data_IF_985372766050
#
_entry.id   IF_985372766050
#
_cell.length_a   1.000
_cell.length_b   1.000
_cell.length_c   1.000
_cell.angle_alpha   90.00
_cell.angle_beta   90.00
_cell.angle_gamma   90.00
#
_symmetry.space_group_name_H-M   'P 1'
#
loop_
_entity.id
_entity.type
_entity.pdbx_description
1 polymer ?
#
# COMPACT_ATOMS: atom_id res chain seq x y z
N UNK A 1 65.73 26.35 20.58
CA UNK A 1 66.53 26.00 20.24
C UNK A 1 66.58 24.36 21.20
N UNK A 2 65.73 23.43 20.30
CA UNK A 2 66.43 22.08 20.65
C UNK A 2 65.93 21.04 19.39
N UNK A 3 66.78 20.57 19.12
CA UNK A 3 66.70 19.63 17.85
C UNK A 3 66.62 18.43 19.11
N UNK A 4 66.47 16.75 19.20
CA UNK A 4 66.63 15.73 18.13
C UNK A 4 66.15 14.77 18.74
N UNK A 5 65.47 13.59 18.42
CA UNK A 5 65.76 12.72 17.49
C UNK A 5 64.54 11.63 17.51
N UNK A 6 64.38 10.97 16.34
CA UNK A 6 63.99 9.90 16.12
C UNK A 6 63.11 8.57 16.59
N UNK A 7 61.59 7.75 16.11
CA UNK A 7 62.15 6.93 15.30
C UNK A 7 60.56 6.95 14.18
N UNK A 8 60.78 5.93 12.96
CA UNK A 8 59.40 5.61 12.43
C UNK A 8 60.23 4.31 11.97
N UNK A 9 58.62 3.76 11.88
CA UNK A 9 58.48 2.41 11.31
C UNK A 9 57.24 2.31 10.48
N UNK A 10 57.94 2.39 8.98
CA UNK A 10 56.85 1.74 7.90
C UNK A 10 56.85 0.13 7.85
N UNK A 11 55.53 0.22 7.71
CA UNK A 11 55.16 -1.36 7.79
C UNK A 11 54.70 -1.67 6.44
N UNK A 12 55.84 -2.17 5.48
CA UNK A 12 55.20 -2.44 4.18
C UNK A 12 54.92 -4.28 3.84
N UNK A 13 53.91 -3.99 3.31
CA UNK A 13 53.21 -5.44 3.52
C UNK A 13 52.92 -5.64 1.88
N UNK A 14 53.20 -6.20 1.23
CA UNK A 14 53.02 -7.16 -0.15
C UNK A 14 51.62 -7.40 -0.72
N UNK A 15 50.70 -7.22 -1.58
CA UNK A 15 49.50 -7.67 -1.67
C UNK A 15 50.35 -8.98 -3.08
N UNK A 16 50.05 -10.12 -2.99
CA UNK A 16 50.09 -11.61 -3.53
C UNK A 16 48.83 -11.91 -4.32
N UNK A 17 49.06 -11.41 -5.60
CA UNK A 17 48.21 -11.25 -6.71
C UNK A 17 48.30 -12.39 -6.80
N UNK A 18 47.46 -13.45 -6.77
CA UNK A 18 47.46 -14.81 -7.09
C UNK A 18 46.40 -15.37 -8.59
N UNK A 19 46.79 -14.65 -9.37
CA UNK A 19 45.48 -15.16 -11.20
C UNK A 19 45.48 -16.37 -11.03
N UNK A 20 44.62 -17.65 -11.05
CA UNK A 20 44.13 -18.56 -11.84
C UNK A 20 42.71 -18.43 -12.84
N UNK A 21 43.57 -18.21 -13.80
CA UNK A 21 43.46 -18.72 -15.22
C UNK A 21 43.20 -20.61 -15.74
N UNK A 22 42.06 -21.04 -15.86
CA UNK A 22 42.20 -22.34 -16.63
C UNK A 22 40.66 -22.41 -16.70
N UNK A 23 40.78 -22.93 -18.27
CA UNK A 23 39.89 -22.81 -19.75
C UNK A 23 39.13 -24.26 -19.37
N UNK A 24 38.46 -24.04 -20.05
CA UNK A 24 36.77 -24.78 -19.67
C UNK A 24 35.99 -24.60 -21.23
N UNK A 25 36.13 -24.16 -22.14
CA UNK A 25 34.98 -23.73 -23.20
C UNK A 25 33.97 -24.58 -23.52
N UNK A 26 32.27 -24.30 -23.42
CA UNK A 26 31.11 -24.12 -24.38
C UNK A 26 31.02 -22.72 -24.62
N UNK A 27 31.41 -23.14 -25.95
CA UNK A 27 30.68 -21.49 -27.21
C UNK A 27 29.38 -22.18 -27.60
N UNK A 28 28.07 -21.83 -26.81
CA UNK A 28 27.17 -22.13 -27.90
C UNK A 28 27.59 -20.97 -29.03
N UNK A 29 27.39 -21.07 -30.26
CA UNK A 29 27.32 -20.35 -31.37
C UNK A 29 25.75 -20.33 -31.75
N UNK A 30 24.76 -19.14 -31.72
CA UNK A 30 24.16 -19.50 -32.39
C UNK A 30 24.54 -19.10 -33.91
N UNK A 31 24.27 -20.07 -34.58
CA UNK A 31 23.89 -20.21 -35.85
C UNK A 31 22.66 -19.27 -37.14
N UNK A 32 23.02 -18.25 -37.40
CA UNK A 32 21.74 -17.31 -38.33
C UNK A 32 21.82 -18.36 -38.90
N UNK A 33 21.01 -18.80 -39.29
CA UNK A 33 20.23 -19.43 -40.89
C UNK A 33 19.58 -18.62 -41.45
N UNK A 34 19.49 -18.69 -42.81
CA UNK A 34 19.02 -18.08 -44.01
C UNK A 34 17.78 -17.89 -44.28
N UNK A 35 16.83 -16.78 -43.97
CA UNK A 35 15.62 -16.65 -44.72
C UNK A 35 15.52 -17.09 -45.86
N UNK A 36 14.98 -18.16 -46.85
CA UNK A 36 13.88 -17.83 -48.24
C UNK A 36 13.06 -16.86 -47.87
N UNK A 37 13.24 -16.33 -49.42
CA UNK A 37 11.88 -15.04 -49.61
C UNK A 37 10.82 -15.54 -50.51
N UNK A 38 10.15 -16.94 -50.14
CA UNK A 38 9.12 -17.33 -50.53
C UNK A 38 8.08 -18.07 -49.86
N UNK A 39 6.87 -17.22 -48.99
CA UNK A 39 5.55 -17.64 -48.60
C UNK A 39 5.11 -16.43 -47.92
N UNK A 40 3.66 -15.72 -49.01
CA UNK A 40 3.20 -14.95 -48.86
C UNK A 40 2.36 -15.08 -47.12
N UNK A 41 2.10 -14.51 -46.39
CA UNK A 41 1.43 -14.53 -45.11
C UNK A 41 0.09 -14.60 -45.95
N UNK A 42 -1.06 -15.38 -45.97
CA UNK A 42 -2.51 -15.74 -45.94
C UNK A 42 -3.01 -14.87 -44.10
N UNK A 43 -4.12 -14.28 -44.51
CA UNK A 43 -4.91 -13.64 -43.18
C UNK A 43 -5.17 -14.98 -42.00
N UNK A 44 -4.34 -14.92 -40.98
CA UNK A 44 -5.07 -15.61 -39.60
C UNK A 44 -6.18 -15.26 -38.75
N UNK A 45 -7.53 -15.73 -39.34
CA UNK A 45 -8.59 -15.67 -38.68
C UNK A 45 -8.44 -15.76 -36.90
N UNK A 46 -9.13 -14.88 -36.32
CA UNK A 46 -9.81 -15.35 -34.63
C UNK A 46 -10.16 -16.94 -34.76
N UNK A 47 -9.84 -17.57 -33.42
CA UNK A 47 -11.02 -18.49 -33.20
C UNK A 47 -9.75 -19.56 -31.93
N UNK A 48 -9.31 -19.43 -31.30
CA UNK A 48 -8.91 -20.54 -30.42
C UNK A 48 -9.49 -20.01 -28.35
N UNK A 49 -10.11 -20.62 -28.75
CA UNK A 49 -11.21 -20.90 -27.29
C UNK A 49 -9.84 -21.66 -26.48
N UNK A 50 -9.00 -20.73 -25.92
CA UNK A 50 -8.11 -21.04 -24.12
C UNK A 50 -9.19 -22.15 -24.03
N UNK A 51 -8.69 -23.22 -23.78
CA UNK A 51 -9.05 -24.67 -22.69
C UNK A 51 -8.56 -23.92 -21.31
N UNK A 52 -9.41 -24.11 -20.28
CA UNK A 52 -9.16 -23.63 -18.96
C UNK A 52 -9.03 -25.03 -17.90
N UNK A 53 -7.66 -24.88 -18.46
CA UNK A 53 -6.84 -25.40 -17.43
C UNK A 53 -7.55 -25.29 -15.78
N UNK A 54 -7.65 -26.49 -14.86
CA UNK A 54 -7.87 -25.97 -13.80
C UNK A 54 -7.05 -25.10 -12.93
N UNK A 55 -7.39 -24.40 -11.93
CA UNK A 55 -6.34 -23.18 -11.45
C UNK A 55 -5.18 -24.23 -10.52
N UNK A 56 -4.98 -24.95 -10.17
CA UNK A 56 -3.91 -26.08 -10.10
C UNK A 56 -2.49 -26.36 -10.82
N UNK A 57 -2.46 -26.52 -12.55
CA UNK A 57 -1.84 -26.55 -13.42
C UNK A 57 -0.97 -25.50 -13.81
N UNK A 58 -0.54 -24.39 -13.38
CA UNK A 58 0.45 -23.68 -14.19
C UNK A 58 1.27 -23.81 -13.80
N UNK A 59 3.10 -23.46 -13.89
CA UNK A 59 4.60 -24.05 -13.75
C UNK A 59 4.81 -22.38 -12.98
N UNK A 60 4.74 -22.73 -11.75
CA UNK A 60 5.54 -21.93 -11.24
C UNK A 60 7.08 -21.73 -10.80
N UNK A 61 7.43 -20.23 -10.49
CA UNK A 61 9.52 -20.01 -10.36
C UNK A 61 9.07 -20.68 -8.51
N UNK A 62 9.61 -21.41 -8.77
CA UNK A 62 10.49 -22.03 -7.54
C UNK A 62 10.54 -21.37 -6.47
N UNK A 63 10.15 -20.68 -5.50
CA UNK A 63 10.36 -19.86 -4.44
C UNK A 63 9.37 -19.86 -2.92
N UNK A 64 10.39 -19.10 -2.26
CA UNK A 64 9.43 -19.41 -0.49
C UNK A 64 7.90 -18.45 -0.68
N UNK A 65 6.94 -19.50 -0.09
CA UNK A 65 5.67 -18.34 -0.29
C UNK A 65 5.13 -18.82 1.13
N UNK A 66 3.92 -18.13 1.82
CA UNK A 66 3.15 -18.17 2.46
C UNK A 66 2.32 -19.44 1.67
N UNK A 67 1.69 -20.28 2.72
CA UNK A 67 1.22 -21.44 2.72
C UNK A 67 -0.65 -21.73 3.13
N UNK A 68 -1.02 -20.39 3.11
CA UNK A 68 -2.20 -20.40 3.66
C UNK A 68 -3.25 -19.36 3.28
N UNK A 69 -3.94 -19.25 1.55
CA UNK A 69 -4.42 -18.84 1.19
C UNK A 69 -6.03 -18.83 2.22
N UNK A 70 -6.61 -18.13 2.74
CA UNK A 70 -8.13 -18.00 3.06
C UNK A 70 -8.88 -17.50 2.52
N UNK A 71 -10.17 -17.80 2.03
CA UNK A 71 -10.97 -17.13 1.66
C UNK A 71 -12.07 -16.21 2.66
N UNK A 72 -12.13 -14.73 2.68
CA UNK A 72 -12.67 -13.72 2.68
C UNK A 72 -13.85 -13.54 2.11
N UNK A 73 -13.81 -13.34 1.10
CA UNK A 73 -15.37 -13.17 0.02
C UNK A 73 -15.21 -13.80 -0.99
N UNK A 74 -16.30 -14.63 -1.13
CA UNK A 74 -16.63 -15.49 -2.36
C UNK A 74 -18.01 -15.30 -2.25
N UNK A 75 -18.40 -14.52 -3.62
CA UNK A 75 -19.65 -14.72 -4.07
C UNK A 75 -19.83 -15.35 -5.59
N UNK A 76 -20.92 -15.29 -6.31
CA UNK A 76 -21.46 -15.14 -7.53
C UNK A 76 -20.88 -13.83 -8.15
N UNK A 77 -20.40 -12.72 -7.23
CA UNK A 77 -20.52 -11.05 -6.85
C UNK A 77 -19.41 -10.92 -7.37
N UNK A 78 -18.98 -9.95 -7.63
CA UNK A 78 -17.60 -9.07 -8.10
C UNK A 78 -17.20 -8.24 -6.77
N UNK A 79 -16.97 -9.15 -5.68
CA UNK A 79 -15.77 -8.73 -4.37
C UNK A 79 -14.28 -8.27 -4.47
N UNK A 80 -13.63 -7.16 -4.59
CA UNK A 80 -12.63 -5.91 -4.95
C UNK A 80 -12.36 -5.37 -3.98
N UNK A 81 -10.93 -4.41 -4.13
CA UNK A 81 -10.45 -3.88 -3.65
C UNK A 81 -10.47 -3.90 -1.64
N UNK A 82 -9.70 -4.61 -1.31
CA UNK A 82 -9.80 -4.92 0.29
C UNK A 82 -9.06 -3.83 0.86
N UNK A 83 -9.59 -3.94 2.37
CA UNK A 83 -9.04 -2.66 3.32
C UNK A 83 -9.09 -3.83 4.45
N UNK A 84 -7.66 -3.65 5.43
CA UNK A 84 -7.77 -4.42 6.28
C UNK A 84 -7.42 -3.56 7.69
N UNK A 85 -8.19 -3.75 9.11
CA UNK A 85 -7.45 -3.72 10.28
C UNK A 85 -7.40 -4.26 11.05
N UNK A 86 -6.75 -4.38 12.26
CA UNK A 86 -6.85 -5.35 13.37
C UNK A 86 -7.07 -4.73 14.83
N UNK A 87 -7.59 -5.57 15.65
CA UNK A 87 -7.57 -4.91 17.35
C UNK A 87 -6.12 -5.85 17.95
N UNK A 88 -5.74 -4.80 18.75
CA UNK A 88 -4.72 -5.50 19.97
C UNK A 88 -4.64 -6.73 20.21
N UNK A 89 -6.45 -7.26 20.25
CA UNK A 89 -6.41 -8.68 21.31
C UNK A 89 -6.19 -9.86 19.53
N UNK A 90 -5.68 -9.27 18.43
CA UNK A 90 -5.52 -10.44 17.55
C UNK A 90 -7.09 -10.49 16.13
N UNK A 91 -8.36 -9.99 16.67
CA UNK A 91 -9.36 -9.96 15.55
C UNK A 91 -8.95 -9.15 14.65
N UNK A 92 -9.10 -9.63 13.37
CA UNK A 92 -8.61 -8.94 12.11
C UNK A 92 -10.38 -8.20 11.53
N UNK A 93 -10.41 -7.74 11.01
CA UNK A 93 -11.45 -6.65 9.71
C UNK A 93 -11.10 -6.55 8.50
N UNK A 94 -11.87 -7.21 7.70
CA UNK A 94 -11.60 -6.91 6.54
C UNK A 94 -13.16 -5.71 6.08
N UNK A 95 -12.81 -4.89 4.82
CA UNK A 95 -14.01 -4.30 4.13
C UNK A 95 -13.82 -4.46 2.85
N UNK A 96 -14.46 -4.69 2.32
CA UNK A 96 -14.49 -5.77 0.78
C UNK A 96 -15.66 -4.92 -0.09
N UNK A 97 -15.14 -4.31 -1.41
CA UNK A 97 -16.47 -3.50 -2.52
C UNK A 97 -16.74 -4.84 -2.87
N UNK A 98 -18.20 -4.85 -3.07
CA UNK A 98 -19.22 -5.81 -3.63
C UNK A 98 -19.58 -4.52 -5.00
N UNK A 99 -19.06 -5.02 -6.20
CA UNK A 99 -19.82 -4.42 -7.08
C UNK A 99 -20.58 -4.46 -8.22
N UNK A 100 -21.36 -5.94 -7.73
CA UNK A 100 -22.37 -6.07 -8.44
C UNK A 100 -23.64 -5.99 -7.59
N UNK A 101 -23.57 -5.56 -6.18
CA UNK A 101 -24.72 -5.29 -5.25
C UNK A 101 -24.72 -3.47 -4.67
N UNK A 102 -23.46 -3.49 -5.27
CA UNK A 102 -22.96 -1.90 -4.65
C UNK A 102 -22.76 -1.76 -3.32
N UNK A 103 -22.32 -2.62 -2.27
CA UNK A 103 -22.33 -2.94 -0.78
C UNK A 103 -20.71 -2.85 -0.53
N UNK A 104 -20.50 -2.02 0.64
CA UNK A 104 -19.20 -2.39 1.16
C UNK A 104 -19.36 -3.69 2.15
N UNK A 105 -19.04 -4.84 2.18
CA UNK A 105 -19.23 -5.43 2.75
C UNK A 105 -17.79 -5.83 4.47
N UNK A 106 -18.30 -5.85 5.33
CA UNK A 106 -17.34 -5.52 6.23
C UNK A 106 -17.23 -7.47 7.04
N UNK A 107 -16.20 -8.05 6.69
CA UNK A 107 -15.66 -9.30 6.76
C UNK A 107 -14.81 -9.51 8.81
N UNK A 108 -15.28 -10.60 9.37
CA UNK A 108 -14.77 -10.69 10.84
C UNK A 108 -13.70 -11.68 10.98
N UNK A 109 -13.07 -11.76 11.43
CA UNK A 109 -11.78 -13.30 11.63
C UNK A 109 -11.62 -12.80 13.48
N UNK A 110 -11.93 -13.73 14.29
CA UNK A 110 -11.17 -14.01 15.47
C UNK A 110 -10.62 -15.22 15.76
N UNK A 111 -10.17 -15.81 14.72
CA UNK A 111 -8.75 -16.64 14.94
C UNK A 111 -7.91 -16.30 14.25
N UNK A 112 -7.33 -15.20 13.96
CA UNK A 112 -6.26 -14.82 13.33
C UNK A 112 -6.44 -14.81 11.99
N UNK A 113 -7.25 -15.16 11.11
CA UNK A 113 -7.47 -15.23 10.02
C UNK A 113 -7.97 -16.36 9.29
N UNK A 114 -7.27 -17.22 10.02
CA UNK A 114 -8.06 -18.82 10.17
C UNK A 114 -9.48 -18.55 9.20
N UNK A 115 -10.33 -18.23 9.56
CA UNK A 115 -11.87 -18.38 9.10
C UNK A 115 -12.17 -16.34 9.40
N UNK A 116 -12.92 -16.91 8.59
CA UNK A 116 -14.36 -15.09 7.84
C UNK A 116 -15.22 -15.34 7.86
N UNK A 117 -15.77 -14.58 8.69
CA UNK A 117 -17.34 -14.12 8.26
C UNK A 117 -17.95 -12.94 8.16
N UNK A 118 -19.00 -13.20 6.95
CA UNK A 118 -20.28 -11.61 7.36
C UNK A 118 -20.40 -11.31 8.33
N UNK A 119 -19.88 -9.93 8.33
CA UNK A 119 -20.24 -9.12 10.15
C UNK A 119 -21.30 -8.20 9.58
N UNK A 120 -21.28 -7.27 8.68
CA UNK A 120 -22.39 -6.56 8.26
C UNK A 120 -21.81 -5.89 6.85
N UNK A 121 -22.95 -5.35 6.55
CA UNK A 121 -22.78 -4.16 5.28
C UNK A 121 -23.10 -3.37 5.18
N UNK A 122 -22.36 -2.26 4.27
CA UNK A 122 -23.12 -0.92 4.21
C UNK A 122 -23.14 0.02 2.93
N UNK A 123 -24.11 0.01 2.41
CA UNK A 123 -24.34 0.78 0.87
C UNK A 123 -24.97 2.29 1.37
N UNK A 124 -24.26 3.38 1.22
CA UNK A 124 -25.31 4.66 0.45
C UNK A 124 -25.35 5.09 -0.76
N UNK A 125 -26.84 5.48 -1.13
CA UNK A 125 -26.67 5.14 -2.76
C UNK A 125 -26.98 4.15 -3.26
N UNK A 126 -26.89 4.58 -4.47
CA UNK A 126 -27.29 3.12 -5.44
C UNK A 126 -26.07 2.18 -5.36
N UNK A 127 -24.66 2.79 -5.53
CA UNK A 127 -23.39 1.81 -4.93
C UNK A 127 -22.51 2.71 -3.92
N UNK A 128 -21.36 2.02 -3.71
CA UNK A 128 -20.64 2.29 -2.39
C UNK A 128 -18.94 1.82 -3.39
N UNK A 129 -18.25 2.91 -2.99
CA UNK A 129 -16.80 2.52 -3.42
C UNK A 129 -15.94 2.61 -2.48
N UNK A 130 -14.25 2.20 -2.78
CA UNK A 130 -13.03 2.11 -2.50
C UNK A 130 -13.09 2.26 -0.91
N UNK A 131 -13.34 1.03 0.22
CA UNK A 131 -13.80 1.48 1.69
C UNK A 131 -11.89 1.41 2.12
N UNK A 132 -11.66 2.42 3.11
CA UNK A 132 -10.62 2.21 4.20
C UNK A 132 -10.58 2.34 5.49
N UNK A 133 -10.60 1.24 6.25
CA UNK A 133 -10.88 1.24 7.48
C UNK A 133 -10.02 1.63 8.51
N UNK A 134 -10.56 1.78 9.67
CA UNK A 134 -9.57 2.15 10.87
C UNK A 134 -10.16 1.18 12.18
N UNK A 135 -9.68 0.46 13.28
CA UNK A 135 -10.03 0.13 14.87
C UNK A 135 -9.13 0.91 15.78
N UNK A 136 -10.19 1.41 16.76
CA UNK A 136 -9.94 1.86 17.48
C UNK A 136 -10.66 1.69 19.10
N UNK A 137 -9.63 1.61 20.59
CA UNK A 137 -9.98 1.32 21.85
C UNK A 137 -10.32 2.85 22.42
N UNK A 138 -11.57 2.97 22.57
CA UNK A 138 -11.99 4.27 23.45
C UNK A 138 -11.84 4.21 24.30
N UNK A 139 -10.15 4.44 25.00
CA UNK A 139 -10.57 4.01 26.71
C UNK A 139 -10.93 4.78 27.48
N UNK A 140 -11.81 5.78 27.06
CA UNK A 140 -11.94 7.06 28.17
C UNK A 140 -13.71 6.33 28.33
N UNK A 141 -14.45 5.77 27.55
CA UNK A 141 -15.50 5.10 27.25
C UNK A 141 -15.79 3.26 27.04
N UNK A 142 -14.64 3.04 27.39
CA UNK A 142 -13.91 1.46 27.55
C UNK A 142 -14.97 0.79 26.35
N UNK A 143 -15.12 1.28 25.22
CA UNK A 143 -15.71 0.90 23.99
C UNK A 143 -14.58 1.04 22.64
N UNK A 144 -15.01 -0.19 22.14
CA UNK A 144 -14.23 -0.49 20.86
C UNK A 144 -14.90 -0.33 19.54
N UNK A 145 -14.53 0.53 18.56
CA UNK A 145 -15.18 0.87 17.03
C UNK A 145 -14.57 0.34 16.23
N UNK A 146 -15.00 -0.12 15.08
CA UNK A 146 -14.75 0.12 13.92
C UNK A 146 -15.26 1.33 12.63
N UNK A 147 -14.12 1.57 12.54
CA UNK A 147 -14.71 2.97 11.40
C UNK A 147 -14.50 2.77 9.83
N UNK A 148 -15.56 3.08 8.96
CA UNK A 148 -15.48 2.73 8.09
C UNK A 148 -15.70 3.95 7.20
N UNK A 149 -14.34 4.76 6.13
CA UNK A 149 -14.90 5.82 5.10
C UNK A 149 -14.73 4.49 3.67
N UNK A 150 -15.73 5.15 3.05
CA UNK A 150 -16.19 4.85 1.88
C UNK A 150 -16.90 6.09 0.66
N UNK A 151 -16.67 5.95 -0.71
CA UNK A 151 -17.47 6.66 -1.80
C UNK A 151 -18.63 6.23 -1.38
N UNK A 152 -20.04 7.16 -1.44
CA UNK A 152 -21.40 6.45 -1.65
C UNK A 152 -21.56 7.48 -2.91
N UNK A 153 -22.74 6.85 -3.96
CA UNK A 153 -22.88 7.38 -5.44
C UNK A 153 -24.24 7.27 -5.42
N UNK A 154 -25.19 8.12 -6.00
CA UNK A 154 -26.32 8.20 -5.92
C UNK A 154 -26.87 7.96 -7.42
N UNK A 155 -27.96 8.03 -7.73
CA UNK A 155 -28.64 7.88 -9.05
C UNK A 155 -28.44 9.02 -10.28
N UNK A 156 -28.36 10.12 -9.48
CA UNK A 156 -27.91 11.04 -10.03
C UNK A 156 -26.44 11.29 -10.18
N UNK A 157 -25.15 10.37 -10.41
CA UNK A 157 -23.80 10.37 -10.09
C UNK A 157 -23.15 11.30 -9.41
N UNK A 158 -24.35 11.92 -8.24
CA UNK A 158 -23.06 12.52 -7.19
C UNK A 158 -22.70 11.81 -6.25
N UNK A 159 -21.61 12.43 -5.71
CA UNK A 159 -20.88 11.42 -5.11
C UNK A 159 -20.41 12.30 -3.51
N UNK A 160 -19.90 11.45 -2.77
CA UNK A 160 -19.65 11.91 -1.14
C UNK A 160 -18.74 11.26 -0.54
N UNK A 161 -18.31 11.43 0.38
CA UNK A 161 -16.73 10.99 1.52
C UNK A 161 -18.16 10.52 2.57
N UNK A 162 -18.18 9.18 2.95
CA UNK A 162 -19.26 8.86 4.09
C UNK A 162 -18.62 7.84 4.69
N UNK A 163 -18.59 8.40 6.12
CA UNK A 163 -18.04 7.52 7.63
C UNK A 163 -19.72 6.32 7.97
N UNK A 164 -18.91 5.13 8.35
CA UNK A 164 -20.13 4.70 8.96
C UNK A 164 -18.86 3.45 10.45
N UNK A 165 -19.17 3.83 11.34
CA UNK A 165 -18.79 3.46 12.37
C UNK A 165 -19.82 2.74 13.30
N UNK A 166 -19.14 1.12 13.72
CA UNK A 166 -20.34 0.09 14.76
C UNK A 166 -19.16 -0.26 15.57
N UNK A 167 -19.87 -0.10 16.80
CA UNK A 167 -19.39 -0.72 18.32
C UNK A 167 -18.90 -2.27 18.08
N UNK A 168 -17.71 -2.77 18.58
CA UNK A 168 -17.68 -3.95 18.70
C UNK A 168 -18.45 -5.13 19.26
N UNK A 169 -18.24 -4.30 20.39
CA UNK A 169 -19.19 -5.19 21.87
C UNK A 169 -20.55 -4.46 21.57
N UNK A 170 -21.36 -5.31 20.58
CA UNK A 170 -22.53 -4.95 20.95
C UNK A 170 -23.61 -4.22 19.46
N UNK A 171 -24.93 -3.78 19.91
CA UNK A 171 -25.32 -3.32 18.40
C UNK A 171 -25.17 -1.56 18.16
N UNK A 172 -24.51 -0.80 19.10
CA UNK A 172 -24.31 0.45 18.70
C UNK A 172 -24.05 0.22 17.48
N UNK A 173 -23.94 1.43 16.56
CA UNK A 173 -23.58 2.13 15.30
C UNK A 173 -23.97 3.52 15.23
N UNK A 174 -23.32 4.24 13.91
CA UNK A 174 -23.46 5.88 14.00
C UNK A 174 -23.23 5.52 12.67
N UNK A 175 -23.99 6.15 11.71
CA UNK A 175 -23.79 6.69 10.13
C UNK A 175 -24.69 5.91 9.35
N UNK A 176 -24.89 6.12 8.11
CA UNK A 176 -23.67 6.72 7.66
C UNK A 176 -23.60 8.86 7.65
N UNK A 177 -22.67 8.85 8.22
CA UNK A 177 -22.23 10.23 8.28
C UNK A 177 -21.30 11.16 6.91
N UNK A 178 -21.99 11.85 6.36
CA UNK A 178 -21.46 12.69 5.42
C UNK A 178 -19.85 13.32 5.47
N UNK A 179 -19.14 13.27 5.27
CA UNK A 179 -17.69 14.05 5.67
C UNK A 179 -17.43 15.20 4.69
N UNK A 180 -17.76 15.21 3.06
CA UNK A 180 -17.84 15.62 2.32
C UNK A 180 -18.63 15.76 0.96
N UNK A 181 -19.44 16.00 0.64
CA UNK A 181 -20.49 16.28 0.04
C UNK A 181 -20.07 17.05 -1.43
N UNK A 182 -21.13 16.72 -2.91
CA UNK A 182 -21.06 17.33 -3.64
C UNK A 182 -19.89 17.56 -4.59
N UNK A 183 -20.05 16.06 -4.36
CA UNK A 183 -18.19 15.71 -4.78
C UNK A 183 -18.64 15.14 -6.83
N UNK A 184 -18.61 15.94 -7.68
CA UNK A 184 -18.38 15.39 -8.93
C UNK A 184 -17.10 14.65 -9.59
N UNK A 185 -17.09 13.74 -10.43
CA UNK A 185 -15.73 13.12 -10.76
C UNK A 185 -15.98 12.12 -11.96
N UNK A 186 -15.45 11.97 -12.92
CA UNK A 186 -15.56 11.46 -14.59
C UNK A 186 -16.24 10.17 -14.07
N UNK A 187 -17.16 9.54 -15.05
CA UNK A 187 -18.04 8.30 -14.91
C UNK A 187 -17.34 6.87 -14.88
N UNK A 188 -15.72 7.27 -14.92
CA UNK A 188 -14.94 5.93 -14.74
C UNK A 188 -13.77 5.95 -13.88
N UNK A 189 -14.33 7.06 -12.75
CA UNK A 189 -13.10 7.33 -11.45
C UNK A 189 -14.34 7.21 -10.56
N UNK A 190 -13.61 7.00 -9.33
CA UNK A 190 -13.63 7.06 -8.19
C UNK A 190 -13.69 7.82 -7.07
N UNK A 191 -13.92 8.02 -5.96
CA UNK A 191 -13.07 8.59 -5.00
C UNK A 191 -12.69 8.01 -3.64
N UNK A 192 -11.24 7.76 -3.51
CA UNK A 192 -10.38 6.57 -3.39
C UNK A 192 -9.96 7.14 -1.82
N UNK A 193 -11.07 7.51 -0.72
CA UNK A 193 -10.97 8.29 0.99
C UNK A 193 -10.12 7.27 2.09
N UNK A 194 -8.83 7.55 2.28
CA UNK A 194 -7.98 7.31 3.25
C UNK A 194 -8.08 7.50 4.78
N UNK A 195 -8.66 6.55 5.71
CA UNK A 195 -8.41 6.95 7.15
C UNK A 195 -7.19 6.54 7.88
N UNK A 196 -6.61 7.38 8.88
CA UNK A 196 -5.97 6.65 10.15
C UNK A 196 -6.57 7.72 11.17
N UNK A 197 -6.48 7.22 12.24
CA UNK A 197 -6.59 7.99 13.74
C UNK A 197 -4.97 8.12 14.44
N UNK A 198 -5.57 9.30 15.42
CA UNK A 198 -4.40 8.86 16.33
C UNK A 198 -4.24 7.81 17.07
N UNK A 199 -4.68 6.72 17.14
CA UNK A 199 -4.74 5.42 18.29
C UNK A 199 -3.47 4.83 17.67
N UNK A 200 -2.38 4.53 18.52
CA UNK A 200 -2.57 3.82 20.13
C UNK A 200 -2.35 5.27 20.86
N UNK A 201 -2.12 6.77 20.31
CA UNK A 201 -1.93 8.08 20.84
C UNK A 201 -3.18 8.37 22.13
N UNK A 202 -2.12 8.54 23.48
CA UNK A 202 -2.84 8.77 24.68
C UNK A 202 -3.14 9.98 25.35
N UNK A 203 -3.97 10.63 24.28
CA UNK A 203 -4.38 11.84 24.52
C UNK A 203 -5.94 12.08 25.08
N UNK A 204 -5.55 12.80 26.34
CA UNK A 204 -6.76 13.10 27.35
C UNK A 204 -7.87 13.19 26.47
N UNK A 205 -8.31 13.88 25.33
CA UNK A 205 -8.98 14.33 24.84
C UNK A 205 -10.14 13.55 24.34
N UNK A 206 -10.21 12.63 24.03
CA UNK A 206 -10.78 11.72 22.98
C UNK A 206 -9.83 10.91 21.46
N UNK A 207 -10.75 10.22 20.80
CA UNK A 207 -10.34 9.66 19.66
C UNK A 207 -10.04 11.05 17.90
N UNK A 208 -9.24 11.22 17.76
CA UNK A 208 -8.94 12.04 16.39
C UNK A 208 -9.31 11.09 14.89
N UNK A 209 -10.05 11.71 14.25
CA UNK A 209 -9.95 11.32 12.75
C UNK A 209 -9.80 11.90 11.73
N UNK A 210 -8.69 11.04 10.99
CA UNK A 210 -8.29 12.14 9.89
C UNK A 210 -8.77 11.42 8.46
N UNK A 211 -8.92 12.05 7.45
CA UNK A 211 -9.72 11.68 6.04
C UNK A 211 -8.82 12.37 4.98
N UNK A 212 -8.31 11.79 4.39
CA UNK A 212 -8.11 12.35 3.13
C UNK A 212 -8.42 11.63 2.00
N UNK A 213 -8.40 12.35 0.65
CA UNK A 213 -9.25 12.33 -0.38
C UNK A 213 -8.80 12.97 -2.11
N UNK A 214 -8.91 12.86 -2.83
CA UNK A 214 -9.13 13.40 -3.96
C UNK A 214 -10.46 13.56 -4.38
N UNK A 215 -10.46 14.75 -5.04
CA UNK A 215 -11.50 15.32 -6.08
C UNK A 215 -11.13 15.74 -7.48
N UNK A 216 -11.75 15.68 -8.26
CA UNK A 216 -11.79 16.28 -9.41
C UNK A 216 -11.93 17.59 -9.56
N UNK A 217 -10.82 18.70 -9.96
CA UNK A 217 -11.20 20.04 -10.16
C UNK A 217 -11.40 20.21 -11.75
N UNK A 218 -10.93 21.52 -12.45
CA UNK A 218 -11.09 22.00 -13.70
C UNK A 218 -9.64 21.40 -14.14
N UNK A 219 -8.91 21.64 -13.74
CA UNK A 219 -7.07 21.43 -14.10
C UNK A 219 -6.38 20.28 -13.14
N UNK A 220 -7.17 19.95 -11.82
CA UNK A 220 -6.53 18.60 -11.91
C UNK A 220 -7.29 18.73 -10.54
N UNK A 221 -6.32 17.13 -9.99
CA UNK A 221 -6.93 16.67 -8.66
C UNK A 221 -6.67 16.92 -7.09
N UNK A 222 -7.18 17.79 -6.59
CA UNK A 222 -7.30 18.31 -5.24
C UNK A 222 -7.17 17.23 -4.33
N UNK A 223 -5.91 17.29 -3.29
CA UNK A 223 -6.00 16.36 -2.05
C UNK A 223 -6.47 17.20 -1.00
N UNK A 224 -7.89 16.67 -0.84
CA UNK A 224 -8.59 17.22 0.52
C UNK A 224 -8.48 16.42 1.76
N UNK A 225 -8.51 17.15 2.95
CA UNK A 225 -8.34 16.74 4.22
C UNK A 225 -9.21 17.20 4.79
N UNK A 226 -10.59 15.95 5.66
CA UNK A 226 -10.80 16.46 6.78
C UNK A 226 -10.41 16.17 8.18
N UNK A 227 -11.00 16.58 9.35
CA UNK A 227 -11.10 15.71 10.77
C UNK A 227 -11.90 16.16 11.81
N UNK A 228 -11.73 15.01 11.84
CA UNK A 228 -12.96 14.91 13.62
C UNK A 228 -12.23 14.95 14.69
N UNK A 229 -12.48 15.87 15.75
CA UNK A 229 -11.84 15.65 16.77
C UNK A 229 -12.98 15.12 18.08
N UNK A 230 -13.98 14.19 17.84
CA UNK A 230 -15.16 14.04 18.50
C UNK A 230 -15.76 12.69 17.90
N UNK A 231 -15.03 11.71 17.91
CA UNK A 231 -14.82 10.53 17.45
C UNK A 231 -15.81 9.84 15.99
N UNK A 232 -15.65 11.01 15.29
CA UNK A 232 -16.20 11.02 14.08
C UNK A 232 -18.17 11.50 14.00
N UNK A 233 -18.27 11.85 15.08
CA UNK A 233 -19.95 12.69 15.18
C UNK A 233 -19.93 13.93 14.57
N UNK A 234 -18.43 14.83 14.63
CA UNK A 234 -18.69 15.88 13.66
C UNK A 234 -17.50 16.12 12.62
N UNK A 235 -17.10 16.93 11.75
CA UNK A 235 -15.91 17.16 10.69
C UNK A 235 -15.64 18.45 10.62
N UNK A 236 -14.55 19.03 10.64
CA UNK A 236 -13.75 20.10 9.96
C UNK A 236 -14.35 20.52 8.45
N UNK A 237 -13.94 21.49 7.98
CA UNK A 237 -14.74 22.19 6.67
C UNK A 237 -13.57 21.30 6.15
N UNK A 238 -13.34 20.78 4.73
CA UNK A 238 -12.47 20.42 3.77
C UNK A 238 -11.39 21.31 3.28
N UNK A 239 -9.97 20.64 3.41
CA UNK A 239 -9.27 22.02 3.56
C UNK A 239 -8.05 21.07 2.70
N UNK A 240 -8.13 22.08 1.19
CA UNK A 240 -7.10 21.24 0.24
C UNK A 240 -5.63 21.42 0.42
N UNK A 241 -5.29 20.28 0.82
CA UNK A 241 -3.72 19.78 1.03
C UNK A 241 -2.59 19.74 -0.03
N UNK A 242 -2.95 19.78 -1.31
CA UNK A 242 -2.26 19.97 -2.52
C UNK A 242 -1.24 20.48 -2.52
N UNK A 243 -1.12 21.77 -2.23
CA UNK A 243 0.06 22.94 -2.21
C UNK A 243 0.33 23.70 -3.39
N UNK A 244 0.83 24.73 -3.39
CA UNK A 244 1.45 24.95 -5.22
C UNK A 244 0.33 25.50 -5.95
N UNK A 245 1.47 25.88 -7.25
CA UNK A 245 0.25 26.43 -8.26
C UNK A 245 -0.17 25.36 -9.18
N UNK A 246 -1.38 24.91 -8.95
CA UNK A 246 -2.38 24.17 -9.72
C UNK A 246 -1.72 23.50 -10.99
N UNK A 247 -1.17 22.60 -11.28
CA UNK A 247 -0.73 22.24 -12.76
C UNK A 247 -1.39 21.16 -13.21
N UNK A 248 -1.39 21.11 -14.30
CA UNK A 248 -2.50 20.36 -15.07
C UNK A 248 -2.33 18.79 -14.87
N UNK A 249 -2.93 18.02 -14.39
CA UNK A 249 -2.77 16.77 -14.29
C UNK A 249 -4.03 15.90 -14.58
N UNK A 250 -3.59 15.03 -15.69
CA UNK A 250 -5.31 14.22 -16.25
C UNK A 250 -5.13 13.19 -15.49
N UNK A 251 -3.80 12.65 -13.97
CA UNK A 251 -3.92 11.67 -13.33
C UNK A 251 -4.66 11.94 -12.10
N UNK A 252 -5.74 11.05 -12.02
CA UNK A 252 -6.61 11.13 -10.50
C UNK A 252 -5.16 10.67 -9.24
N UNK A 253 -5.05 11.52 -8.44
CA UNK A 253 -4.47 11.29 -7.43
C UNK A 253 -4.75 10.25 -6.74
N UNK A 254 -4.13 9.17 -5.70
CA UNK A 254 -4.33 8.57 -5.10
C UNK A 254 -3.92 8.99 -3.40
N UNK A 255 -4.40 10.07 -2.76
CA UNK A 255 -3.53 10.40 -1.20
C UNK A 255 -3.37 9.09 -0.13
N UNK A 256 -3.18 9.00 0.14
CA UNK A 256 -2.64 7.95 1.76
C UNK A 256 -2.29 9.37 2.79
N UNK A 257 -2.59 8.50 4.25
CA UNK A 257 -2.48 9.40 5.43
C UNK A 257 -2.00 8.70 6.43
N UNK A 258 -1.29 8.92 7.39
CA UNK A 258 -0.80 7.81 8.31
C UNK A 258 -0.40 8.94 9.57
N UNK A 259 -0.52 8.35 11.01
CA UNK A 259 -0.38 9.28 12.09
C UNK A 259 0.60 8.66 12.75
N UNK A 260 1.80 9.15 13.04
CA UNK A 260 3.17 8.67 13.54
C UNK A 260 2.78 9.12 15.32
N UNK A 261 3.09 8.34 16.05
CA UNK A 261 3.32 8.62 17.76
C UNK A 261 4.34 9.35 18.12
N UNK A 262 5.24 9.14 17.48
CA UNK A 262 6.83 9.85 18.45
C UNK A 262 6.22 11.44 17.38
N UNK A 263 6.10 12.51 18.44
CA UNK A 263 5.55 13.71 18.46
C UNK A 263 4.27 13.94 17.46
N UNK A 264 3.34 13.02 17.59
CA UNK A 264 1.82 13.32 17.10
C UNK A 264 1.61 13.64 15.73
N UNK A 265 2.65 13.17 14.87
CA UNK A 265 3.23 13.86 13.64
C UNK A 265 1.92 13.47 12.33
N UNK A 266 1.08 13.64 11.58
CA UNK A 266 0.48 13.28 10.06
C UNK A 266 1.25 13.51 9.08
N UNK A 267 1.19 12.54 8.30
CA UNK A 267 1.86 13.00 6.99
C UNK A 267 1.14 12.47 6.30
N UNK A 268 0.38 13.33 4.67
CA UNK A 268 -0.42 12.72 3.52
C UNK A 268 0.62 12.69 2.34
N UNK A 269 0.88 11.73 1.78
CA UNK A 269 1.68 11.70 0.60
C UNK A 269 0.79 11.64 -0.57
N UNK A 270 1.17 12.33 -1.66
CA UNK A 270 -0.11 11.98 -2.71
C UNK A 270 1.39 12.46 -4.10
N UNK A 271 0.28 11.63 -5.27
CA UNK A 271 1.10 12.43 -6.40
C UNK A 271 0.44 13.82 -6.95
N UNK A 272 1.40 14.36 -7.78
CA UNK A 272 0.90 15.37 -8.57
C UNK A 272 2.15 16.25 -9.48
N UNK A 273 1.76 17.37 -10.54
CA UNK A 273 2.77 17.44 -10.73
C UNK A 273 4.25 17.95 -10.48
N UNK A 274 5.51 17.64 -10.56
CA UNK A 274 6.36 18.22 -10.36
C UNK A 274 6.90 19.43 -10.47
N UNK A 275 7.98 20.16 -9.91
CA UNK A 275 8.54 21.34 -10.36
C UNK A 275 9.40 21.43 -11.78
N UNK A 276 9.63 22.99 -12.55
CA UNK A 276 10.55 22.59 -13.72
C UNK A 276 11.82 21.96 -12.96
N UNK A 277 11.83 20.73 -13.78
CA UNK A 277 13.03 19.99 -13.94
C UNK A 277 12.59 18.22 -13.91
N UNK A 278 11.47 18.00 -13.44
CA UNK A 278 10.79 16.78 -13.61
C UNK A 278 9.95 16.36 -14.61
N UNK A 279 10.62 17.24 -16.16
CA UNK A 279 9.68 17.29 -17.41
C UNK A 279 7.66 17.42 -17.22
N UNK A 280 7.50 17.84 -16.13
CA UNK A 280 6.44 18.36 -15.87
C UNK A 280 6.01 16.36 -15.65
N UNK A 281 6.42 15.61 -15.02
CA UNK A 281 5.91 14.24 -14.89
C UNK A 281 5.20 14.23 -13.58
N UNK A 282 4.22 13.52 -13.54
CA UNK A 282 3.51 13.19 -11.68
C UNK A 282 4.89 13.03 -10.92
N UNK A 283 4.99 13.36 -9.92
CA UNK A 283 6.02 13.29 -8.40
C UNK A 283 5.04 13.04 -7.60
N UNK A 284 5.74 12.56 -6.33
CA UNK A 284 5.38 12.17 -5.15
C UNK A 284 5.64 13.05 -4.07
N UNK A 285 4.80 14.15 -3.16
CA UNK A 285 4.96 14.90 -2.59
C UNK A 285 4.46 14.14 -1.25
N UNK A 286 4.56 14.82 -0.13
CA UNK A 286 4.49 14.63 1.13
C UNK A 286 4.24 15.83 1.76
N UNK A 287 3.14 16.02 2.71
CA UNK A 287 2.80 17.29 4.08
C UNK A 287 2.69 16.53 5.16
N UNK A 288 3.20 17.27 6.10
CA UNK A 288 3.37 16.69 7.40
C UNK A 288 2.50 18.13 8.33
N UNK A 289 1.82 17.14 9.21
CA UNK A 289 1.42 18.33 10.71
C UNK A 289 1.78 18.41 11.63
N UNK A 290 2.07 18.75 12.68
CA UNK A 290 2.37 18.82 13.73
C UNK A 290 0.96 18.90 15.17
N UNK A 291 0.26 19.55 14.45
CA UNK A 291 -0.94 20.07 15.43
C UNK A 291 -2.53 19.17 15.06
N UNK A 292 -2.32 17.73 14.78
CA UNK A 292 -3.63 16.93 14.78
C UNK A 292 -4.00 17.28 13.40
N UNK A 293 -3.72 18.04 12.33
CA UNK A 293 -3.91 18.70 10.95
C UNK A 293 -5.13 19.49 11.32
N UNK A 294 -4.53 20.46 12.09
CA UNK A 294 -5.43 21.78 12.24
C UNK A 294 -4.42 22.79 11.06
N UNK A 295 -3.16 22.57 10.53
CA UNK A 295 -2.15 23.37 9.68
C UNK A 295 -1.48 22.12 9.53
N UNK A 296 -0.92 22.51 7.53
CA UNK A 296 -0.31 21.61 7.40
C UNK A 296 1.08 22.75 6.99
N UNK A 297 2.20 22.21 7.21
CA UNK A 297 3.61 22.80 6.66
C UNK A 297 3.96 22.53 5.09
N UNK A 298 4.77 23.45 4.44
CA UNK A 298 4.78 23.38 2.85
C UNK A 298 4.76 21.76 2.24
N UNK A 299 4.15 21.49 0.93
CA UNK A 299 4.46 20.29 0.48
C UNK A 299 6.07 20.10 -0.25
N UNK A 300 6.74 18.96 0.62
CA UNK A 300 7.87 18.96 0.03
C UNK A 300 7.74 17.30 -0.85
N UNK A 301 8.26 17.72 -2.23
CA UNK A 301 8.82 16.76 -3.58
C UNK A 301 10.02 16.12 -2.96
N UNK A 302 9.29 14.32 -3.20
CA UNK A 302 10.89 13.55 -2.90
C UNK A 302 11.39 13.22 -3.89
N UNK A 303 10.48 12.94 -5.47
CA UNK A 303 10.81 12.72 -6.82
C UNK A 303 11.31 13.53 -7.57
N UNK A 304 12.41 13.78 -8.11
CA UNK A 304 12.83 14.96 -9.10
C UNK A 304 13.16 14.36 -10.63
N UNK A 305 12.78 13.10 -10.91
CA UNK A 305 13.12 12.43 -11.83
C UNK A 305 12.26 12.85 -13.16
N UNK A 306 12.93 12.60 -14.47
CA UNK A 306 11.69 12.46 -15.68
C UNK A 306 10.79 11.30 -16.18
N UNK A 307 10.78 10.24 -14.86
CA UNK A 307 10.05 9.08 -14.48
C UNK A 307 8.45 10.03 -14.05
N UNK A 308 7.20 9.66 -14.70
CA UNK A 308 6.41 9.66 -13.81
C UNK A 308 5.98 8.48 -12.67
N UNK A 309 6.02 9.42 -11.42
CA UNK A 309 5.31 8.12 -10.55
C UNK A 309 4.03 8.40 -9.83
N UNK A 310 3.36 7.45 -8.83
CA UNK A 310 2.18 7.13 -9.21
C UNK A 310 1.95 6.47 -7.28
N UNK A 311 0.22 6.24 -7.02
CA UNK A 311 -0.03 5.38 -6.02
C UNK A 311 0.81 5.92 -4.76
N UNK A 312 0.80 7.06 -4.25
CA UNK A 312 2.01 6.83 -2.89
C UNK A 312 1.25 6.43 -2.08
N UNK A 313 2.10 5.59 -0.84
CA UNK A 313 0.96 5.43 0.48
C UNK A 313 2.16 5.50 1.65
N UNK A 314 1.63 5.73 2.76
CA UNK A 314 2.46 6.71 3.48
C UNK A 314 2.62 5.53 4.96
N UNK A 315 3.57 5.75 5.34
CA UNK A 315 3.35 4.74 7.38
C UNK A 315 4.41 5.10 7.59
N UNK A 316 3.75 5.78 9.14
CA UNK A 316 4.87 6.47 9.92
C UNK A 316 4.91 5.62 11.13
N UNK A 317 5.96 5.59 11.98
CA UNK A 317 6.61 4.27 12.64
C UNK A 317 5.65 4.92 13.82
N UNK A 318 5.47 3.99 14.96
CA UNK A 318 5.11 3.62 16.24
C UNK A 318 6.42 3.50 17.38
N UNK A 319 6.30 4.65 18.18
CA UNK A 319 7.37 4.85 18.85
C UNK A 319 8.81 5.36 18.79
N UNK A 320 9.07 5.52 17.25
CA UNK A 320 10.13 6.08 16.69
C UNK A 320 9.91 7.58 15.96
N UNK A 321 10.70 8.32 15.31
CA UNK A 321 10.80 9.60 14.39
C UNK A 321 10.72 8.65 12.60
N UNK A 322 10.39 7.73 12.60
CA UNK A 322 10.82 6.80 11.05
C UNK A 322 9.53 7.15 10.65
N UNK A 323 9.45 7.51 9.27
CA UNK A 323 8.22 7.46 8.30
C UNK A 323 8.63 6.96 6.58
N UNK A 324 7.77 5.74 6.15
CA UNK A 324 8.01 5.13 4.95
C UNK A 324 7.13 5.98 4.00
N UNK A 325 7.45 5.98 2.68
CA UNK A 325 6.48 6.65 1.52
C UNK A 325 6.81 5.68 0.21
N UNK A 326 6.65 4.74 0.10
CA UNK A 326 6.23 3.47 -0.94
C UNK A 326 5.47 4.08 -2.41
N UNK A 327 5.48 3.82 -3.44
CA UNK A 327 5.05 4.65 -5.17
C UNK A 327 5.69 3.61 -5.95
N UNK A 328 4.63 3.80 -6.89
CA UNK A 328 5.16 3.43 -8.78
C UNK A 328 5.61 4.33 -9.10
N UNK A 329 6.82 3.53 -10.09
CA UNK A 329 7.91 4.30 -10.60
C UNK A 329 7.33 3.48 -12.06
N UNK A 330 7.03 4.97 -13.24
CA UNK A 330 7.20 4.12 -14.66
C UNK A 330 8.51 4.37 -15.25
N UNK A 331 9.04 3.48 -15.19
CA UNK A 331 11.01 3.52 -15.89
C UNK A 331 10.73 3.87 -17.28
N UNK A 332 11.14 5.23 -17.71
CA UNK A 332 11.53 5.77 -19.21
C UNK A 332 9.69 6.10 -19.28
N UNK A 333 8.97 6.16 -18.06
CA UNK A 333 7.48 6.48 -19.00
C UNK A 333 7.08 5.17 -19.73
N UNK A 334 7.45 4.16 -19.68
CA UNK A 334 7.38 3.04 -21.01
C UNK A 334 6.70 2.16 -20.64
N UNK A 335 6.08 2.05 -19.65
CA UNK A 335 4.63 1.03 -19.06
C UNK A 335 5.53 0.26 -18.17
N UNK A 336 7.23 0.15 -17.80
CA UNK A 336 7.65 -0.68 -17.02
C UNK A 336 7.24 -0.48 -15.44
N UNK A 337 6.55 -0.69 -14.60
CA UNK A 337 6.03 -0.25 -13.64
C UNK A 337 7.44 -0.97 -12.64
N UNK A 338 7.81 -0.21 -11.78
CA UNK A 338 8.67 -0.24 -10.73
C UNK A 338 7.91 -0.20 -9.02
N UNK A 339 8.24 -0.64 -7.84
CA UNK A 339 8.40 0.15 -6.53
C UNK A 339 9.31 0.64 -6.20
N UNK A 340 9.40 1.86 -5.83
CA UNK A 340 10.22 2.72 -5.16
C UNK A 340 10.26 3.57 -3.88
N UNK A 341 10.56 3.48 -3.63
CA UNK A 341 10.41 4.70 -2.10
C UNK A 341 11.62 5.78 -1.29
N UNK A 342 10.95 6.21 -0.57
CA UNK A 342 11.94 7.35 -0.23
C UNK A 342 11.30 6.96 1.77
N UNK A 343 12.50 7.21 2.55
CA UNK A 343 12.52 7.60 4.08
C UNK A 343 12.55 8.76 4.51
N UNK A 344 12.33 9.12 6.08
CA UNK A 344 12.43 9.61 7.02
C UNK A 344 12.75 9.34 8.36
N UNK A 345 14.10 9.27 8.96
CA UNK A 345 14.06 8.73 10.09
C UNK A 345 14.32 9.70 11.58
N UNK A 346 14.22 11.12 10.74
CA UNK A 346 13.66 12.21 11.58
C UNK A 346 12.69 12.95 11.87
N UNK A 347 11.13 12.19 11.54
CA UNK A 347 9.91 12.63 11.69
C UNK A 347 9.56 13.97 10.39
N UNK A 348 9.85 13.15 9.40
CA UNK A 348 10.04 13.61 8.19
C UNK A 348 11.03 15.31 8.51
N UNK A 349 11.99 15.40 9.15
CA UNK A 349 12.96 17.14 8.47
C UNK A 349 13.56 17.22 7.22
N UNK A 350 14.37 15.61 6.82
CA UNK A 350 14.75 15.27 5.78
C UNK A 350 14.30 13.78 5.54
N UNK A 351 14.58 13.49 4.14
CA UNK A 351 14.03 12.43 3.30
C UNK A 351 15.27 12.06 2.49
N UNK A 352 15.36 10.20 2.86
CA UNK A 352 16.30 9.67 1.96
C UNK A 352 15.38 8.76 0.51
N UNK A 353 15.57 9.89 -0.46
CA UNK A 353 15.02 9.25 -1.80
C UNK A 353 15.52 8.64 -2.60
N UNK A 354 14.79 7.91 -3.36
CA UNK A 354 15.15 7.07 -4.82
C UNK A 354 15.78 5.89 -3.73
N UNK A 355 15.03 5.07 -3.32
CA UNK A 355 15.26 4.20 -3.09
C UNK A 355 14.35 2.81 -3.79
N UNK A 356 14.42 1.69 -3.99
CA UNK A 356 14.08 0.70 -4.60
C UNK A 356 13.55 0.02 -3.89
N UNK A 357 12.46 -0.90 -4.14
CA UNK A 357 11.55 -1.89 -3.04
C UNK A 357 11.51 -3.09 -4.03
N UNK A 358 11.19 -2.70 -5.42
CA UNK A 358 10.83 -3.44 -6.58
C UNK A 358 11.32 -3.29 -7.72
N UNK A 359 12.39 -3.69 -8.53
CA UNK A 359 12.56 -3.34 -9.82
C UNK A 359 12.97 -4.36 -10.45
N UNK A 360 12.10 -5.42 -10.87
CA UNK A 360 12.71 -6.34 -11.39
C UNK A 360 12.61 -6.45 -13.20
N UNK A 361 13.93 -5.86 -14.12
CA UNK A 361 13.75 -5.53 -15.52
C UNK A 361 13.08 -6.13 -16.63
N UNK A 362 11.79 -7.15 -16.05
CA UNK A 362 10.90 -7.56 -16.92
C UNK A 362 9.93 -7.74 -16.48
N UNK A 363 9.48 -7.67 -15.27
CA UNK A 363 8.09 -7.71 -14.92
C UNK A 363 7.73 -6.51 -13.67
N UNK A 364 6.31 -6.22 -14.03
CA UNK A 364 5.85 -5.13 -13.76
C UNK A 364 5.76 -4.85 -12.24
N UNK A 365 5.57 -4.40 -11.52
CA UNK A 365 5.26 -4.69 -10.18
C UNK A 365 4.55 -2.71 -10.00
N UNK A 366 3.13 -3.22 -9.06
CA UNK A 366 2.86 -1.63 -9.08
C UNK A 366 1.78 -2.06 -7.45
N UNK A 367 1.12 -1.27 -6.90
CA UNK A 367 -0.34 -1.54 -5.95
C UNK A 367 0.32 -1.89 -4.88
N UNK A 368 1.39 -1.17 -4.42
CA UNK A 368 2.32 -1.03 -3.10
C UNK A 368 1.08 -0.79 -2.14
N UNK A 369 0.97 -1.46 -1.01
CA UNK A 369 0.27 -1.03 0.40
C UNK A 369 1.28 -1.13 1.52
N UNK A 370 1.11 -0.34 2.41
CA UNK A 370 1.83 -0.10 3.84
C UNK A 370 1.47 -0.34 5.01
N UNK A 371 1.91 -1.17 6.09
CA UNK A 371 1.46 -1.18 7.44
C UNK A 371 2.78 -0.74 8.18
N UNK A 372 2.45 -0.92 9.69
CA UNK A 372 3.22 -0.90 10.38
C UNK A 372 3.03 -1.85 11.98
N UNK A 373 4.37 -2.25 12.19
CA UNK A 373 4.15 -3.17 13.97
C UNK A 373 3.81 -2.03 14.82
N UNK A 374 2.99 -2.06 15.99
CA UNK A 374 2.21 -1.14 17.01
C UNK A 374 3.27 -0.96 17.84
N UNK A 375 4.83 -1.28 18.01
CA UNK A 375 5.85 -0.89 18.62
C UNK A 375 7.31 -0.94 18.02
N UNK A 376 7.91 -0.06 17.71
CA UNK A 376 9.37 -0.13 17.58
C UNK A 376 10.09 -1.44 16.74
N UNK A 377 8.58 -2.01 16.06
CA UNK A 377 9.00 -2.74 15.02
C UNK A 377 9.01 -3.00 13.59
N UNK A 378 8.77 -3.28 12.29
CA UNK A 378 8.58 -2.96 10.58
C UNK A 378 7.62 -2.48 10.40
N UNK A 379 8.25 -1.57 8.91
CA UNK A 379 7.24 -1.40 7.64
C UNK A 379 7.41 -2.60 7.42
N UNK A 380 5.59 -2.90 6.55
CA UNK A 380 5.49 -3.92 6.31
C UNK A 380 5.04 -3.53 4.76
N UNK A 381 5.22 -4.26 3.73
CA UNK A 381 4.87 -3.59 2.32
C UNK A 381 4.55 -4.61 1.37
N UNK A 382 3.30 -5.01 1.41
CA UNK A 382 2.63 -5.33 0.00
C UNK A 382 2.58 -5.18 -1.24
N UNK A 383 3.02 -5.69 -2.15
CA UNK A 383 2.74 -5.17 -3.77
C UNK A 383 2.09 -6.33 -4.87
N UNK A 384 1.33 -5.94 -5.81
CA UNK A 384 1.65 -6.82 -6.99
C UNK A 384 3.05 -6.83 -7.97
N UNK A 385 2.86 -8.14 -8.42
CA UNK A 385 3.97 -8.27 -9.45
C UNK A 385 3.87 -9.21 -10.55
N UNK A 386 3.11 -8.75 -11.64
CA UNK A 386 2.83 -9.62 -12.53
C UNK A 386 1.39 -10.41 -12.20
N UNK A 387 1.82 -11.57 -11.70
CA UNK A 387 0.18 -12.26 -11.51
C UNK A 387 0.48 -12.78 -9.67
N UNK A 388 1.23 -12.21 -8.94
CA UNK A 388 1.74 -12.53 -7.70
C UNK A 388 1.34 -11.13 -6.73
N UNK A 389 1.47 -11.59 -5.46
CA UNK A 389 1.19 -10.92 -4.15
C UNK A 389 2.79 -11.12 -3.32
N UNK A 390 3.50 -9.95 -3.33
CA UNK A 390 4.95 -9.98 -2.93
C UNK A 390 4.97 -9.44 -1.75
N UNK A 391 5.33 -9.88 -0.43
CA UNK A 391 5.89 -9.13 0.83
C UNK A 391 7.16 -8.87 0.81
N UNK A 392 7.54 -7.85 1.49
CA UNK A 392 9.07 -7.43 2.01
C UNK A 392 8.44 -6.71 3.45
N UNK A 393 9.51 -6.56 4.29
CA UNK A 393 9.13 -6.21 5.46
C UNK A 393 10.75 -5.75 5.60
N UNK A 394 10.77 -4.02 6.54
CA UNK A 394 11.97 -3.41 6.79
C UNK A 394 11.91 -2.94 8.40
N UNK A 395 13.08 -3.10 9.53
CA UNK A 395 12.81 -2.77 10.76
C UNK A 395 12.63 -1.03 10.50
N UNK A 396 11.82 -0.58 11.43
CA UNK A 396 11.58 0.73 11.65
C UNK A 396 12.84 1.87 12.16
N UNK A 397 13.64 1.05 12.49
CA UNK A 397 15.22 1.95 12.90
C UNK A 397 16.07 1.65 11.88
N UNK A 398 15.79 0.99 10.68
CA UNK A 398 16.65 0.74 9.07
C UNK A 398 15.89 0.51 8.04
N UNK A 399 14.97 1.66 7.66
CA UNK A 399 14.14 1.35 6.50
C UNK A 399 14.88 0.96 5.70
N UNK A 400 15.67 1.31 4.80
CA UNK A 400 16.17 0.95 4.08
C UNK A 400 17.31 -0.91 4.02
N UNK A 401 16.49 -1.51 5.25
CA UNK A 401 17.17 -3.38 4.96
C UNK A 401 16.05 -3.88 5.18
N UNK A 402 15.50 -3.84 4.06
CA UNK A 402 14.42 -5.05 3.68
C UNK A 402 14.77 -6.42 3.12
N UNK A 403 13.52 -7.25 3.85
CA UNK A 403 13.80 -8.29 3.59
C UNK A 403 13.47 -9.22 2.35
N UNK A 404 14.40 -10.27 2.44
CA UNK A 404 13.93 -11.36 1.16
C UNK A 404 12.66 -11.05 0.26
N UNK A 405 12.13 -10.82 -0.76
CA UNK A 405 10.52 -10.72 -1.34
C UNK A 405 10.23 -11.90 -1.15
N UNK A 406 8.94 -12.19 -0.47
CA UNK A 406 8.08 -13.82 -0.20
C UNK A 406 6.90 -13.84 -0.88
N UNK A 407 7.17 -14.68 -1.64
CA UNK A 407 5.12 -14.89 -2.64
C UNK A 407 4.08 -14.96 -1.51
N UNK A 408 3.17 -14.03 -1.56
CA UNK A 408 2.26 -14.21 -0.40
C UNK A 408 1.23 -15.94 -1.26
N UNK A 409 0.76 -15.78 -2.45
CA UNK A 409 -0.49 -16.14 -3.26
C UNK A 409 0.10 -17.32 -3.61
N UNK A 410 -1.14 -18.28 -3.39
CA UNK A 410 -0.76 -20.09 -3.85
C UNK A 410 -1.04 -20.14 -5.56
N UNK A 411 -1.66 -19.29 -5.87
CA UNK A 411 -2.24 -19.01 -7.40
C UNK A 411 -2.31 -18.21 -7.67
N UNK A 412 -1.71 -18.24 -9.54
CA UNK A 412 -1.56 -16.80 -10.19
C UNK A 412 -2.81 -16.40 -10.38
N UNK A 413 -3.25 -15.27 -11.30
CA UNK A 413 -4.63 -14.37 -11.71
C UNK A 413 -4.54 -13.45 -10.55
N UNK A 414 -3.86 -12.85 -9.36
CA UNK A 414 -4.07 -12.28 -8.82
C UNK A 414 -4.26 -10.54 -9.97
N UNK A 415 -5.72 -9.78 -9.25
CA UNK A 415 -5.74 -8.61 -9.84
C UNK A 415 -4.54 -7.79 -9.36
N UNK A 416 -4.73 -6.84 -10.67
CA UNK A 416 -3.78 -5.41 -10.06
C UNK A 416 -4.32 -4.42 -9.24
N UNK A 417 -5.12 -5.08 -8.27
CA UNK A 417 -5.52 -3.66 -7.39
C UNK A 417 -4.65 -3.91 -6.16
N UNK A 418 -5.11 -2.85 -5.52
CA UNK A 418 -4.59 -2.68 -4.42
C UNK A 418 -4.63 -4.10 -2.92
N UNK A 419 -3.76 -5.02 -2.89
CA UNK A 419 -4.01 -5.68 -1.67
C UNK A 419 -3.88 -4.80 -0.34
N UNK A 420 -4.34 -5.42 0.39
CA UNK A 420 -4.41 -4.75 2.15
C UNK A 420 -3.23 -5.76 3.17
N UNK A 421 -2.95 -4.54 3.98
CA UNK A 421 -1.15 -4.94 4.79
C UNK A 421 -2.27 -4.60 6.05
N UNK A 422 -2.39 -5.69 7.09
CA UNK A 422 -2.30 -5.32 8.40
C UNK A 422 -1.35 -6.36 9.17
N UNK A 423 -1.53 -6.41 10.50
CA UNK A 423 -0.59 -7.03 11.31
C UNK A 423 -1.56 -7.52 12.54
N UNK A 424 -0.96 -8.70 13.05
CA UNK A 424 -1.37 -9.14 14.37
C UNK A 424 -0.46 -8.86 15.25
N UNK A 425 -0.52 -7.78 16.07
CA UNK A 425 -0.05 -7.45 17.37
C UNK A 425 0.26 -9.06 18.35
N UNK A 426 -0.63 -10.12 18.58
CA UNK A 426 -0.47 -10.85 19.07
C UNK A 426 0.74 -11.97 19.00
N UNK A 427 1.39 -11.73 17.28
CA UNK A 427 2.18 -12.20 16.44
C UNK A 427 3.86 -11.84 16.69
N UNK A 428 4.52 -12.59 17.01
CA UNK A 428 6.09 -11.86 16.48
C UNK A 428 6.03 -10.60 15.59
N UNK A 429 6.82 -10.02 15.68
CA UNK A 429 6.99 -9.12 14.49
C UNK A 429 7.67 -9.24 13.33
N UNK A 430 8.40 -10.50 13.49
CA UNK A 430 8.73 -11.27 11.92
C UNK A 430 7.20 -11.86 11.18
N UNK A 431 6.76 -12.12 12.17
CA UNK A 431 5.59 -13.14 11.15
C UNK A 431 4.40 -12.20 11.52
N UNK A 432 4.04 -10.88 11.91
CA UNK A 432 2.77 -10.11 12.21
C UNK A 432 1.83 -9.95 11.11
N UNK A 433 2.39 -9.89 9.84
CA UNK A 433 1.63 -9.32 8.90
C UNK A 433 0.78 -10.42 7.99
N UNK A 434 -0.36 -10.07 7.90
CA UNK A 434 -1.59 -10.37 7.25
C UNK A 434 -1.92 -9.63 6.14
N UNK A 435 -1.95 -10.10 4.64
CA UNK A 435 -2.08 -9.72 3.37
C UNK A 435 -3.55 -10.30 2.94
N UNK A 436 -4.65 -9.28 2.76
CA UNK A 436 -5.42 -9.68 1.44
C UNK A 436 -5.55 -9.02 -0.10
N UNK A 437 -5.96 -10.17 -0.74
CA UNK A 437 -5.74 -9.63 -2.27
C UNK A 437 -6.92 -9.77 -3.07
N UNK A 438 -6.88 -9.20 -4.15
CA UNK A 438 -8.27 -9.96 -5.13
C UNK A 438 -7.93 -10.93 -6.20
N UNK A 439 -8.24 -11.90 -6.47
CA UNK A 439 -8.55 -12.70 -7.67
C UNK A 439 -9.83 -12.81 -8.52
N UNK A 440 -9.35 -13.13 -9.76
CA UNK A 440 -10.32 -13.38 -10.88
C UNK A 440 -10.51 -14.83 -10.61
N UNK A 441 -11.28 -15.29 -10.47
CA UNK A 441 -12.28 -16.51 -10.42
C UNK A 441 -12.60 -16.96 -11.47
N UNK A 442 -12.48 -17.14 -12.59
CA UNK A 442 -13.08 -17.51 -13.71
C UNK A 442 -14.31 -15.92 -14.15
N UNK A 443 -15.33 -15.85 -13.48
CA UNK A 443 -16.26 -15.00 -14.23
C UNK A 443 -16.75 -13.63 -13.05
N UNK A 444 -16.29 -13.99 -11.73
CA UNK A 444 -16.31 -12.44 -10.99
C UNK A 444 -15.23 -12.90 -9.58
N UNK A 445 -14.63 -11.64 -9.46
CA UNK A 445 -13.68 -11.49 -8.63
C UNK A 445 -13.89 -11.78 -7.17
N UNK A 446 -12.95 -12.35 -6.51
CA UNK A 446 -12.79 -13.04 -5.19
C UNK A 446 -11.57 -12.40 -4.27
N UNK A 447 -11.97 -12.62 -2.92
CA UNK A 447 -10.96 -11.74 -2.02
C UNK A 447 -10.64 -13.18 -1.30
N UNK A 448 -9.11 -12.94 -0.86
CA UNK A 448 -7.99 -14.31 -0.06
C UNK A 448 -7.01 -13.02 0.69
N UNK A 449 -6.88 -14.20 1.88
CA UNK A 449 -6.06 -13.86 2.85
C UNK A 449 -5.10 -14.72 2.87
N UNK A 450 -3.76 -14.20 3.65
CA UNK A 450 -2.63 -14.88 3.83
C UNK A 450 -2.04 -14.39 5.38
N UNK A 451 -1.44 -15.14 5.93
CA UNK A 451 -0.74 -14.36 7.24
C UNK A 451 0.63 -15.12 7.21
N UNK A 452 1.61 -14.32 7.80
CA UNK A 452 3.31 -14.76 7.98
C UNK A 452 3.39 -15.85 8.89
N UNK A 453 1.70 -15.37 9.95
CA UNK A 453 2.10 -16.80 11.24
C UNK A 453 1.40 -17.97 11.09
N UNK A 454 0.58 -18.71 9.51
CA UNK A 454 0.47 -19.49 9.59
C UNK A 454 1.05 -20.65 8.91
N UNK A 455 2.49 -20.41 9.42
CA UNK A 455 3.57 -20.83 8.69
C UNK A 455 3.55 -21.65 9.88
N UNK A 456 2.60 -22.72 10.21
CA UNK A 456 3.38 -23.73 11.71
C UNK A 456 4.63 -24.09 11.35
N UNK A 457 5.87 -23.86 10.86
CA UNK A 457 7.11 -24.78 10.97
C UNK A 457 7.87 -23.57 10.15
N UNK A 458 8.77 -23.01 10.99
CA UNK A 458 10.22 -22.55 10.61
C UNK A 458 10.87 -22.68 12.51
N UNK A 459 10.08 -23.58 13.62
CA UNK A 459 11.02 -23.87 14.19
C UNK A 459 12.79 -24.17 13.70
N UNK A 460 13.52 -23.67 14.13
CA UNK A 460 14.99 -23.33 12.89
C UNK A 460 15.74 -22.85 12.04
N UNK A 461 15.18 -21.42 12.30
CA UNK A 461 16.68 -20.61 11.90
C UNK A 461 17.46 -20.12 13.24
N UNK A 462 18.57 -20.54 13.43
CA UNK A 462 19.27 -20.41 14.40
C UNK A 462 19.88 -19.41 15.49
N UNK A 463 20.41 -19.75 16.58
CA UNK A 463 21.46 -18.60 17.72
C UNK A 463 21.45 -17.63 17.22
#
# INVERSE_FOLDING_TARGET
MMKTKTNSVKIVGYLVLTLIVMVGGIVISYAADAQDPSNSPAPMKDDEQTQVLAAEDMPHASGLRWAGDKLIASSSDNEMCPSLASAPDGTLYAAIQDTTDGYIKIYRSINGGESWSLWFGVRTGVSSHNPSLTYIEDTLNNEKWLYVVYEGTWADDSRNVMLYRKLVAGAGTSGPVTIASGISMPADQHIAPEICADYPAFISGGIYLYVTYAVQAVDYYPVMFSRSLDRGASWSAPVNVTGGIGSNSGWQTQPDIAFGTTSYLLFIAFEKLGWTGSAWANQIWVRKSTDFGANWGDPVQLTTSTDAEYHARVSAAIGNNSVLIAYTRDWNNSGDWDIWYAYSTDAGSSWNTSYQLATLSSVNEDAVELDRSWSGGSFHAAYWQENDIMYRAAPTTAPSSWSAATRINAVSWVSHEKPAVTINSTKPAAQEAGIAWTVLGGASYDVYFDAGYFLESYLLWTK
#
